data_IF_161990768823
#
_entry.id   IF_161990768823
#
_cell.length_a   1.000
_cell.length_b   1.000
_cell.length_c   1.000
_cell.angle_alpha   90.00
_cell.angle_beta   90.00
_cell.angle_gamma   90.00
#
_symmetry.space_group_name_H-M   'P 1'
#
loop_
_entity.id
_entity.type
_entity.pdbx_description
1 polymer ?
#
# COMPACT_ATOMS: atom_id res chain seq x y z
N UNK A 1 20.05 -7.46 -13.25
CA UNK A 1 18.85 -8.84 -13.74
C UNK A 1 17.85 -7.95 -14.98
N UNK A 2 18.26 -8.62 -16.03
CA UNK A 2 17.05 -8.14 -17.11
C UNK A 2 15.42 -8.94 -16.61
N UNK A 3 14.60 -7.60 -16.39
CA UNK A 3 13.13 -8.27 -16.19
C UNK A 3 12.99 -8.76 -17.71
N UNK A 4 12.21 -10.19 -17.66
CA UNK A 4 11.80 -10.48 -18.45
C UNK A 4 10.38 -10.33 -18.72
N UNK A 5 10.07 -9.55 -20.16
CA UNK A 5 8.54 -8.96 -19.93
C UNK A 5 8.11 -9.87 -21.20
N UNK A 6 7.12 -10.63 -20.55
CA UNK A 6 5.49 -11.15 -21.07
C UNK A 6 5.13 -10.60 -21.94
N UNK A 7 4.28 -10.06 -22.91
CA UNK A 7 3.20 -9.42 -23.70
C UNK A 7 2.01 -10.01 -24.09
N UNK A 8 0.97 -10.07 -23.54
CA UNK A 8 -0.26 -10.89 -23.96
C UNK A 8 -0.99 -9.75 -24.81
N UNK A 9 -2.05 -9.95 -26.19
CA UNK A 9 -2.56 -9.22 -26.49
C UNK A 9 -4.15 -9.29 -25.81
N UNK A 10 -4.99 -8.67 -25.43
CA UNK A 10 -6.39 -8.45 -24.92
C UNK A 10 -7.41 -8.02 -25.70
N UNK A 11 -8.90 -7.92 -25.30
CA UNK A 11 -9.25 -6.76 -25.54
C UNK A 11 -10.59 -6.25 -24.51
N UNK A 12 -10.70 -4.59 -24.29
CA UNK A 12 -11.24 -3.86 -23.80
C UNK A 12 -12.55 -4.51 -23.66
N UNK A 13 -13.41 -4.61 -22.71
CA UNK A 13 -14.88 -5.36 -22.75
C UNK A 13 -15.51 -4.18 -21.68
N UNK A 14 -17.02 -4.09 -22.35
CA UNK A 14 -17.70 -2.86 -21.78
C UNK A 14 -18.06 -3.46 -20.24
N UNK A 15 -18.49 -3.18 -19.16
CA UNK A 15 -19.00 -3.64 -18.07
C UNK A 15 -19.92 -2.05 -17.57
N UNK A 16 -21.50 -2.62 -17.87
CA UNK A 16 -22.15 -1.34 -17.52
C UNK A 16 -21.33 -0.12 -18.39
N UNK A 17 -21.33 1.11 -17.23
CA UNK A 17 -21.07 2.23 -17.82
C UNK A 17 -19.20 1.89 -18.06
N UNK A 18 -18.46 1.18 -17.35
CA UNK A 18 -17.21 0.81 -17.37
C UNK A 18 -16.74 0.30 -18.15
N UNK A 19 -15.42 -0.02 -18.08
CA UNK A 19 -14.51 -0.46 -19.33
C UNK A 19 -13.61 -1.88 -18.19
N UNK A 20 -13.51 -3.14 -19.01
CA UNK A 20 -12.41 -3.92 -18.13
C UNK A 20 -11.45 -4.28 -19.02
N UNK A 21 -10.99 -5.36 -18.58
CA UNK A 21 -10.03 -5.84 -19.42
C UNK A 21 -9.71 -7.26 -19.17
N UNK A 22 -9.81 -8.13 -19.96
CA UNK A 22 -9.95 -9.54 -19.58
C UNK A 22 -8.36 -10.38 -19.44
N UNK A 23 -7.79 -10.71 -18.30
CA UNK A 23 -6.60 -11.14 -17.74
C UNK A 23 -6.64 -12.59 -17.85
N UNK A 24 -6.09 -13.25 -18.25
CA UNK A 24 -5.87 -14.78 -18.06
C UNK A 24 -5.20 -15.34 -16.11
N UNK A 25 -5.76 -16.34 -16.13
CA UNK A 25 -5.93 -16.70 -14.46
C UNK A 25 -4.46 -17.40 -14.51
N UNK A 26 -3.96 -17.86 -14.74
CA UNK A 26 -2.51 -17.77 -14.34
C UNK A 26 -1.63 -16.17 -14.54
N UNK A 27 -1.87 -15.56 -15.33
CA UNK A 27 -1.15 -14.21 -15.04
C UNK A 27 -1.45 -13.86 -13.81
N UNK A 28 -2.92 -13.40 -13.16
CA UNK A 28 -3.25 -13.23 -11.90
C UNK A 28 -2.62 -14.17 -10.67
N UNK A 29 -2.70 -15.42 -10.62
CA UNK A 29 -1.94 -15.90 -9.88
C UNK A 29 -0.41 -16.09 -9.37
N UNK A 30 0.38 -15.97 -10.85
CA UNK A 30 1.60 -15.51 -10.96
C UNK A 30 2.25 -14.27 -10.04
N UNK A 31 1.30 -13.20 -10.60
CA UNK A 31 1.13 -11.86 -10.14
C UNK A 31 0.32 -11.74 -8.38
N UNK A 32 0.13 -12.83 -7.75
CA UNK A 32 -0.66 -12.47 -6.78
C UNK A 32 -2.05 -11.23 -6.47
N UNK A 33 -2.28 -11.86 -7.79
CA UNK A 33 -3.43 -10.61 -7.97
C UNK A 33 -5.29 -11.36 -7.39
N UNK A 34 -5.57 -10.81 -6.26
CA UNK A 34 -6.97 -10.75 -5.99
C UNK A 34 -7.80 -9.82 -5.13
N UNK A 35 -9.02 -10.46 -5.79
CA UNK A 35 -9.82 -9.20 -4.79
C UNK A 35 -9.88 -7.94 -5.01
N UNK A 36 -9.25 -6.90 -4.76
CA UNK A 36 -9.04 -5.59 -4.98
C UNK A 36 -7.68 -5.69 -4.98
N UNK A 37 -7.24 -4.74 -6.08
CA UNK A 37 -5.93 -4.26 -6.77
C UNK A 37 -6.13 -2.63 -6.41
N UNK A 38 -4.71 -2.02 -6.68
CA UNK A 38 -4.57 -0.41 -7.06
C UNK A 38 -4.40 -0.34 -8.41
N UNK A 39 -4.65 0.67 -9.10
CA UNK A 39 -4.11 1.05 -10.06
C UNK A 39 -4.19 2.25 -10.31
N UNK A 40 -2.40 2.36 -10.79
CA UNK A 40 -1.65 3.60 -10.80
C UNK A 40 -1.44 3.93 -12.40
N UNK A 41 -1.52 5.32 -12.94
CA UNK A 41 -1.61 5.76 -14.17
C UNK A 41 -0.06 6.63 -14.03
N UNK A 42 1.06 5.86 -14.51
CA UNK A 42 2.04 6.73 -15.07
C UNK A 42 2.58 6.71 -16.84
N UNK A 43 2.36 7.88 -16.76
CA UNK A 43 3.07 8.46 -18.05
C UNK A 43 1.85 7.75 -19.02
N UNK A 44 2.04 6.77 -19.94
CA UNK A 44 1.15 6.53 -20.88
C UNK A 44 0.77 4.50 -20.87
N UNK A 45 1.73 4.23 -19.45
CA UNK A 45 0.65 3.12 -19.14
C UNK A 45 -0.13 3.06 -17.51
N UNK A 46 -0.79 1.95 -17.61
CA UNK A 46 -1.69 1.74 -16.71
C UNK A 46 -0.67 0.38 -15.48
N UNK A 47 -0.42 0.58 -14.61
CA UNK A 47 -0.08 -0.06 -13.40
C UNK A 47 -1.26 -0.94 -12.88
N UNK A 48 -1.15 -2.03 -12.48
CA UNK A 48 -1.67 -2.83 -11.73
C UNK A 48 -1.14 -3.22 -10.75
N UNK A 49 -1.13 -3.35 -9.47
CA UNK A 49 -0.53 -4.06 -7.80
C UNK A 49 -1.79 -4.70 -6.56
N UNK A 50 -1.20 -5.53 -6.56
CA UNK A 50 -1.65 -6.27 -5.25
C UNK A 50 -2.19 -5.42 -4.19
N UNK A 51 -3.54 -5.03 -3.70
CA UNK A 51 -3.62 -4.35 -2.44
C UNK A 51 -2.70 -4.78 -1.33
N UNK A 52 -1.76 -4.32 -0.83
CA UNK A 52 -1.38 -4.64 0.52
C UNK A 52 -2.43 -4.16 1.50
N UNK A 53 -2.38 -5.11 2.68
CA UNK A 53 -3.35 -4.86 3.78
C UNK A 53 -3.22 -3.40 4.44
N UNK A 54 -3.50 -2.69 5.03
CA UNK A 54 -3.34 -1.41 5.91
C UNK A 54 -2.52 -1.97 7.03
N UNK A 55 -1.28 -1.01 6.91
CA UNK A 55 -0.40 -1.30 7.56
C UNK A 55 0.84 -1.76 7.79
N UNK A 56 0.43 -2.85 6.07
CA UNK A 56 1.55 -3.94 5.78
C UNK A 56 3.04 -3.60 6.59
N UNK A 57 3.48 -2.07 5.55
CA UNK A 57 4.55 -1.74 5.91
C UNK A 57 4.95 -1.06 7.34
N UNK A 58 3.99 -0.87 7.96
CA UNK A 58 4.59 -0.15 9.53
C UNK A 58 5.45 -0.70 10.49
N UNK A 59 5.23 -2.16 10.32
CA UNK A 59 6.75 -2.66 11.31
C UNK A 59 8.76 -2.27 10.27
N UNK A 60 8.45 -2.40 9.47
CA UNK A 60 9.52 -1.81 8.25
C UNK A 60 10.16 -0.50 9.25
N UNK A 61 9.03 0.14 8.41
CA UNK A 61 9.19 1.70 8.55
C UNK A 61 9.14 2.29 9.98
N UNK A 62 8.71 2.03 11.27
CA UNK A 62 8.55 1.82 12.58
C UNK A 62 10.58 1.90 12.55
N UNK A 63 10.74 0.48 12.56
CA UNK A 63 11.82 0.07 12.28
C UNK A 63 13.25 1.10 11.72
N UNK A 64 12.95 1.44 10.50
CA UNK A 64 13.88 2.60 10.16
C UNK A 64 13.83 3.67 10.68
N UNK A 65 12.17 4.16 11.22
CA UNK A 65 12.41 4.95 11.89
C UNK A 65 13.22 5.03 13.12
N UNK A 66 13.12 4.50 13.91
CA UNK A 66 13.81 4.17 15.04
C UNK A 66 14.94 3.79 14.93
N UNK A 67 15.64 3.15 13.63
CA UNK A 67 17.37 2.94 13.12
C UNK A 67 18.08 4.68 13.17
N UNK A 68 16.78 5.73 11.99
CA UNK A 68 17.19 6.89 12.12
C UNK A 68 16.94 8.05 12.87
N UNK A 69 16.58 7.77 14.13
CA UNK A 69 16.25 8.52 14.87
C UNK A 69 15.29 9.36 14.84
N UNK A 70 14.44 9.27 13.83
CA UNK A 70 13.20 10.25 13.69
C UNK A 70 12.19 9.55 14.60
N UNK A 71 12.02 9.32 15.32
CA UNK A 71 10.85 8.11 16.57
C UNK A 71 10.97 9.43 17.73
N UNK A 72 11.92 10.16 18.11
CA UNK A 72 11.67 11.40 18.89
C UNK A 72 10.93 12.58 18.77
N UNK A 73 10.56 12.85 20.27
CA UNK A 73 9.76 13.66 20.10
C UNK A 73 10.13 15.27 19.46
N UNK A 74 9.53 15.97 18.63
CA UNK A 74 9.90 17.24 18.05
C UNK A 74 9.68 18.32 18.39
N UNK A 75 8.45 18.07 20.15
CA UNK A 75 8.40 19.11 20.87
C UNK A 75 9.10 18.47 22.18
N UNK A 76 10.25 19.23 22.29
CA UNK A 76 10.88 19.03 23.21
C UNK A 76 10.51 19.47 24.99
N UNK A 77 9.24 20.61 24.58
CA UNK A 77 8.63 21.56 25.57
C UNK A 77 7.16 20.88 25.61
N UNK A 78 6.81 19.47 25.75
CA UNK A 78 5.21 18.79 25.44
C UNK A 78 5.21 19.17 26.94
N UNK A 79 3.90 19.39 27.23
CA UNK A 79 3.44 19.88 28.32
C UNK A 79 3.54 18.15 29.30
N UNK A 80 4.23 18.82 30.94
CA UNK A 80 4.33 17.00 31.72
C UNK A 80 2.78 16.65 31.64
N UNK A 81 2.75 15.35 31.46
CA UNK A 81 1.73 15.13 32.21
C UNK A 81 0.97 15.57 32.99
N UNK A 82 -0.66 15.88 32.81
CA UNK A 82 -1.05 16.45 33.87
C UNK A 82 -1.82 15.35 34.35
N UNK A 83 -2.27 15.68 35.84
CA UNK A 83 -2.98 14.94 36.82
C UNK A 83 -3.86 13.86 36.52
N UNK A 84 -4.62 14.45 35.20
CA UNK A 84 -5.64 13.79 34.23
C UNK A 84 -4.88 12.87 33.67
N UNK A 85 -4.04 12.58 32.92
CA UNK A 85 -3.24 12.01 32.49
C UNK A 85 -2.90 10.29 33.13
N UNK A 86 -2.35 10.62 34.40
CA UNK A 86 -1.79 9.38 35.09
C UNK A 86 -3.34 8.83 36.11
N UNK A 87 -4.30 9.60 36.09
CA UNK A 87 -5.76 8.94 37.49
C UNK A 87 -6.61 8.40 36.57
N UNK A 88 -6.99 9.24 35.81
CA UNK A 88 -8.39 9.45 34.97
C UNK A 88 -8.71 8.47 33.26
N UNK A 89 -7.15 8.25 32.88
CA UNK A 89 -7.20 7.29 31.67
C UNK A 89 -7.36 5.71 31.38
N UNK A 90 -8.60 5.63 31.14
CA UNK A 90 -9.11 4.53 31.31
C UNK A 90 -9.60 3.85 29.54
N UNK A 91 -8.83 2.62 29.11
CA UNK A 91 -9.41 1.96 28.00
C UNK A 91 -10.57 1.73 27.99
#
# INVERSE_FOLDING_TARGET
>A
MVASTATTRTRIVRIGNSQGIRIPKPILEQLGLSGEVELEIQADQLIIRSVQAPRHSWADQFQQMAEFEDDTLLDENSPSLSDWDEDEWTW
#
